data_IF_022761669129
#
_entry.id   IF_022761669129
#
_cell.length_a   1.000
_cell.length_b   1.000
_cell.length_c   1.000
_cell.angle_alpha   90.00
_cell.angle_beta   90.00
_cell.angle_gamma   90.00
#
_symmetry.space_group_name_H-M   'P 1'
#
loop_
_entity.id
_entity.type
_entity.pdbx_description
1 polymer ?
#
# COMPACT_ATOMS: atom_id res chain seq x y z
N UNK A 1 -30.82 66.77 50.52
CA UNK A 1 -31.03 66.12 49.54
C UNK A 1 -30.43 67.10 48.12
N UNK A 2 -30.11 65.81 47.67
CA UNK A 2 -29.22 65.36 46.33
C UNK A 2 -27.93 64.56 46.57
N UNK A 3 -27.42 63.29 46.27
CA UNK A 3 -26.89 62.61 45.81
C UNK A 3 -26.04 62.68 44.68
N UNK A 4 -24.50 62.25 44.96
CA UNK A 4 -23.71 62.45 43.73
C UNK A 4 -22.67 60.92 43.82
N UNK A 5 -23.68 60.36 42.64
CA UNK A 5 -23.25 59.13 42.17
C UNK A 5 -22.38 59.63 41.42
N UNK A 6 -20.73 59.53 41.60
CA UNK A 6 -19.86 59.67 40.15
C UNK A 6 -20.21 58.53 39.33
N UNK A 7 -20.16 59.05 38.09
CA UNK A 7 -20.40 58.22 37.06
C UNK A 7 -18.65 57.99 36.78
N UNK A 8 -18.74 56.50 36.16
CA UNK A 8 -17.22 56.16 35.58
C UNK A 8 -17.58 55.83 34.31
N UNK A 9 -17.13 56.76 33.53
CA UNK A 9 -16.87 56.30 32.17
C UNK A 9 -15.56 55.24 31.61
N UNK A 10 -16.24 54.09 31.24
CA UNK A 10 -14.88 53.18 30.88
C UNK A 10 -15.49 52.68 29.06
N UNK A 11 -14.57 52.91 28.30
CA UNK A 11 -15.16 52.83 26.60
C UNK A 11 -15.40 51.54 26.30
N UNK A 12 -16.46 51.83 25.60
CA UNK A 12 -17.45 50.70 24.96
C UNK A 12 -16.00 50.31 23.47
N UNK A 13 -14.84 49.30 24.04
CA UNK A 13 -14.42 48.98 22.96
C UNK A 13 -14.80 48.03 21.83
N UNK A 14 -15.20 48.52 20.63
CA UNK A 14 -15.81 47.53 19.78
C UNK A 14 -14.91 46.39 19.08
N UNK A 15 -14.63 45.18 19.70
CA UNK A 15 -14.41 44.30 19.67
C UNK A 15 -14.91 43.96 17.98
N UNK A 16 -14.31 44.33 16.94
CA UNK A 16 -14.44 43.33 16.08
C UNK A 16 -13.91 42.02 15.89
N UNK A 17 -14.25 41.45 16.51
CA UNK A 17 -14.34 39.98 16.26
C UNK A 17 -14.30 39.64 14.79
N UNK A 18 -12.45 39.96 14.15
CA UNK A 18 -12.35 39.09 13.24
C UNK A 18 -12.36 37.49 13.45
N UNK A 19 -13.41 37.06 12.83
CA UNK A 19 -13.65 35.43 12.93
C UNK A 19 -12.31 35.33 12.32
N UNK A 20 -11.45 34.79 12.32
CA UNK A 20 -10.14 34.25 12.37
C UNK A 20 -10.84 32.93 11.76
N UNK A 21 -11.00 32.68 10.45
CA UNK A 21 -11.51 31.07 9.96
C UNK A 21 -11.07 30.15 10.78
N UNK A 22 -11.89 28.96 11.93
CA UNK A 22 -11.11 28.14 12.06
C UNK A 22 -10.67 27.22 10.86
N UNK A 23 -9.29 27.14 10.77
CA UNK A 23 -8.27 26.45 10.11
C UNK A 23 -8.25 25.13 10.80
N UNK A 24 -8.95 24.05 10.30
CA UNK A 24 -9.24 22.82 11.15
C UNK A 24 -8.52 22.28 10.67
N UNK A 25 -7.42 21.84 9.51
CA UNK A 25 -7.44 21.22 8.44
C UNK A 25 -5.55 20.41 9.10
N UNK A 26 -5.73 19.97 9.52
CA UNK A 26 -4.79 18.61 9.85
C UNK A 26 -3.83 18.12 8.63
N UNK A 27 -2.50 17.93 8.86
CA UNK A 27 -1.79 17.95 8.23
C UNK A 27 -1.88 16.11 7.48
N UNK A 28 -1.73 16.77 5.77
CA UNK A 28 -2.40 15.84 5.12
C UNK A 28 -2.20 15.81 3.93
N UNK A 29 -2.63 15.17 2.69
CA UNK A 29 -2.05 14.71 1.56
C UNK A 29 -2.78 15.90 1.01
N UNK A 30 -2.44 16.66 0.42
CA UNK A 30 -2.99 17.74 -0.43
C UNK A 30 -2.87 16.90 -2.12
N UNK A 31 -4.09 17.07 -2.57
CA UNK A 31 -4.44 16.29 -3.93
C UNK A 31 -4.83 17.47 -5.04
N UNK A 32 -4.59 17.75 -6.18
CA UNK A 32 -4.86 18.79 -7.07
C UNK A 32 -4.39 18.17 -8.74
N UNK A 33 -4.97 19.16 -9.44
CA UNK A 33 -4.80 18.79 -11.19
C UNK A 33 -3.46 19.52 -11.18
N UNK A 34 -2.84 19.16 -12.39
CA UNK A 34 -1.44 19.46 -13.13
C UNK A 34 -1.59 19.18 -14.37
N UNK A 35 -2.35 19.88 -15.52
CA UNK A 35 -2.44 19.57 -17.09
C UNK A 35 -3.37 18.44 -16.67
N UNK A 36 -3.04 17.39 -17.19
CA UNK A 36 -3.40 16.27 -17.60
C UNK A 36 -3.63 14.75 -16.57
N UNK A 37 -3.11 15.34 -14.83
CA UNK A 37 -2.53 14.42 -14.02
C UNK A 37 -3.17 14.75 -12.93
N UNK A 38 -3.64 14.04 -11.87
CA UNK A 38 -3.64 14.33 -10.15
C UNK A 38 -1.74 14.55 -9.57
N UNK A 39 -1.78 15.49 -9.02
CA UNK A 39 -0.75 15.38 -8.48
C UNK A 39 -0.78 15.77 -6.43
N UNK A 40 0.22 15.58 -6.10
CA UNK A 40 -0.11 15.83 -4.42
C UNK A 40 0.69 16.52 -4.17
N UNK A 41 0.52 17.10 -2.68
CA UNK A 41 1.22 17.97 -2.07
C UNK A 41 0.88 17.93 -0.45
N UNK A 42 1.25 18.45 0.18
CA UNK A 42 1.51 18.68 1.90
C UNK A 42 0.77 19.51 2.40
N UNK A 43 -0.70 19.67 2.91
CA UNK A 43 -1.27 20.68 3.69
C UNK A 43 -0.94 20.88 5.11
N UNK A 44 -0.41 22.58 5.21
CA UNK A 44 -0.29 22.47 6.65
C UNK A 44 -1.40 23.56 7.09
N UNK A 45 -2.12 23.79 8.15
CA UNK A 45 -2.51 24.07 8.83
C UNK A 45 -2.19 26.19 8.78
N UNK A 46 -0.97 26.29 8.39
CA UNK A 46 -0.18 27.59 8.10
C UNK A 46 -0.66 28.30 7.10
N UNK A 47 -0.94 29.31 6.93
CA UNK A 47 -1.46 30.23 5.35
C UNK A 47 -0.28 30.23 4.52
N UNK A 48 -0.85 29.66 3.38
CA UNK A 48 0.15 29.82 2.18
C UNK A 48 1.28 28.44 2.67
N UNK A 49 1.05 27.38 3.67
CA UNK A 49 1.54 26.64 3.93
C UNK A 49 1.54 24.99 3.23
N UNK A 50 1.00 25.24 1.97
CA UNK A 50 0.50 24.23 1.08
C UNK A 50 1.57 24.16 0.14
N UNK A 51 2.13 22.80 0.10
CA UNK A 51 3.33 22.18 -0.90
C UNK A 51 2.72 21.27 -1.61
N UNK A 52 3.07 21.22 -3.13
CA UNK A 52 3.69 20.12 -4.39
C UNK A 52 4.70 19.37 -4.63
N UNK A 53 4.45 18.25 -4.78
CA UNK A 53 5.62 17.40 -4.65
C UNK A 53 5.79 16.38 -3.75
N UNK A 54 5.10 16.82 -2.33
CA UNK A 54 4.99 15.89 -1.46
C UNK A 54 4.38 14.76 -1.56
N UNK A 55 5.24 13.81 -1.17
CA UNK A 55 5.28 12.08 -1.79
C UNK A 55 5.14 10.97 -0.18
N UNK A 56 5.85 11.39 0.71
CA UNK A 56 6.04 10.51 1.57
C UNK A 56 5.16 11.04 2.93
N UNK A 57 4.63 10.84 3.71
CA UNK A 57 3.57 10.60 4.90
C UNK A 57 3.96 9.99 6.09
N UNK A 58 3.55 10.42 7.24
CA UNK A 58 3.54 9.58 8.62
C UNK A 58 2.89 9.84 9.06
N UNK A 59 2.63 8.98 9.96
CA UNK A 59 1.95 8.83 11.24
C UNK A 59 2.29 8.10 12.38
N UNK A 60 1.83 8.37 13.80
CA UNK A 60 2.29 7.64 14.79
C UNK A 60 0.95 7.01 15.31
N UNK A 61 1.15 5.32 15.19
CA UNK A 61 -0.15 4.78 15.70
C UNK A 61 -0.69 4.64 17.07
N UNK A 62 -1.84 5.37 17.59
CA UNK A 62 -2.10 4.71 19.25
C UNK A 62 -2.16 3.23 19.34
N UNK A 63 -2.03 2.72 20.49
CA UNK A 63 -2.36 1.33 20.66
C UNK A 63 -3.27 0.49 20.24
N UNK A 64 -4.69 1.07 19.75
CA UNK A 64 -5.21 0.30 19.37
C UNK A 64 -5.40 0.64 17.41
N UNK A 65 -4.21 0.52 17.46
CA UNK A 65 -3.70 0.28 15.81
C UNK A 65 -4.66 1.42 14.76
N UNK A 66 -5.35 2.48 15.30
CA UNK A 66 -5.96 3.31 14.42
C UNK A 66 -5.86 4.85 14.95
N UNK A 67 -5.87 5.14 12.90
CA UNK A 67 -5.85 6.67 12.79
C UNK A 67 -6.57 7.08 11.31
N UNK A 68 -6.70 8.25 11.70
CA UNK A 68 -7.65 9.13 10.61
C UNK A 68 -6.64 9.55 10.01
N UNK A 69 -5.32 9.84 10.31
CA UNK A 69 -3.72 10.86 9.42
C UNK A 69 -3.10 9.89 9.07
N UNK A 70 -2.60 10.04 7.91
CA UNK A 70 -2.93 11.80 7.22
C UNK A 70 -4.14 11.77 6.50
N UNK A 71 -4.77 12.79 6.62
CA UNK A 71 -6.07 12.92 5.92
C UNK A 71 -5.82 13.44 4.58
N UNK A 72 -7.11 13.37 3.79
CA UNK A 72 -6.89 13.37 2.25
C UNK A 72 -8.03 14.80 2.03
N UNK A 73 -7.15 16.18 1.07
CA UNK A 73 -8.03 17.17 1.04
C UNK A 73 -7.66 17.92 -0.26
N UNK A 74 -8.42 18.91 -0.86
CA UNK A 74 -8.32 19.78 -2.01
C UNK A 74 -8.52 20.92 -1.92
N UNK A 75 -8.06 21.99 -2.18
CA UNK A 75 -8.54 23.58 -1.66
C UNK A 75 -9.04 24.17 -3.21
N UNK A 76 -9.35 24.60 -2.94
CA UNK A 76 -10.27 25.93 -3.90
C UNK A 76 -10.16 27.18 -3.41
N UNK A 77 -9.50 28.70 -4.11
CA UNK A 77 -8.47 28.10 -5.74
C UNK A 77 -7.56 27.34 -5.02
N UNK A 78 -6.77 26.66 -5.98
CA UNK A 78 -5.77 25.85 -5.93
C UNK A 78 -4.35 26.17 -5.73
N UNK A 79 -3.21 25.79 -5.06
CA UNK A 79 -2.38 26.33 -5.10
C UNK A 79 -1.30 26.88 -6.10
N UNK A 80 -0.92 27.84 -5.96
CA UNK A 80 0.10 28.25 -7.77
C UNK A 80 1.02 26.85 -8.23
N UNK A 81 0.68 27.01 -9.39
CA UNK A 81 1.22 25.97 -10.39
C UNK A 81 0.87 24.45 -10.61
N UNK A 82 -0.65 24.75 -10.05
CA UNK A 82 -1.96 23.44 -9.74
C UNK A 82 -3.38 23.64 -10.86
N UNK A 83 -4.11 23.28 -10.50
CA UNK A 83 -5.56 23.64 -10.55
C UNK A 83 -6.39 22.99 -10.29
N UNK A 84 -7.73 23.70 -9.83
CA UNK A 84 -8.86 23.09 -9.06
C UNK A 84 -9.52 21.59 -9.24
N UNK A 85 -9.52 20.90 -8.81
CA UNK A 85 -10.63 19.88 -9.24
C UNK A 85 -11.74 19.97 -9.67
N UNK A 86 -12.11 19.40 -10.52
CA UNK A 86 -13.89 19.69 -11.19
C UNK A 86 -14.88 19.25 -9.31
N UNK A 87 -16.36 19.85 -9.25
CA UNK A 87 -16.54 19.24 -8.51
C UNK A 87 -17.37 18.42 -8.46
N UNK A 88 -17.93 17.39 -8.33
CA UNK A 88 -18.96 16.27 -8.09
C UNK A 88 -17.99 15.07 -8.32
N UNK A 89 -16.47 14.83 -8.76
CA UNK A 89 -15.77 14.15 -9.04
C UNK A 89 -15.33 12.94 -8.03
N UNK A 90 -15.48 11.61 -8.32
CA UNK A 90 -14.66 11.22 -7.56
C UNK A 90 -13.18 10.95 -6.95
N UNK A 91 -12.63 10.93 -6.20
CA UNK A 91 -11.10 10.12 -5.59
C UNK A 91 -11.11 8.91 -5.24
N UNK A 92 -10.64 8.49 -5.41
CA UNK A 92 -9.86 6.86 -5.49
C UNK A 92 -8.60 6.64 -5.12
N UNK A 93 -8.18 5.56 -4.09
CA UNK A 93 -7.46 5.17 -4.23
C UNK A 93 -6.38 3.48 -4.49
N UNK A 94 -5.69 3.18 -4.84
CA UNK A 94 -5.34 2.02 -4.80
C UNK A 94 -4.11 1.88 -3.93
N UNK A 95 -3.67 0.58 -3.59
CA UNK A 95 -2.31 -0.05 -2.72
C UNK A 95 -1.45 -0.03 -4.02
N UNK A 96 0.02 0.15 -3.88
CA UNK A 96 0.91 -0.50 -4.69
C UNK A 96 1.83 -1.02 -4.03
N UNK A 97 2.27 -2.38 -4.69
CA UNK A 97 3.86 -2.88 -4.45
C UNK A 97 4.61 -2.24 -4.50
N UNK A 98 5.78 -2.25 -3.11
CA UNK A 98 7.18 -1.14 -3.61
C UNK A 98 8.21 -2.09 -3.60
N UNK A 99 9.50 -1.92 -4.46
CA UNK A 99 9.97 -2.69 -4.52
C UNK A 99 11.43 -2.21 -3.30
N UNK A 100 12.30 -2.93 -2.64
CA UNK A 100 13.67 -2.68 -2.44
C UNK A 100 14.21 -3.92 -1.30
N UNK A 101 15.66 -4.24 -1.45
CA UNK A 101 16.20 -4.94 -0.72
C UNK A 101 16.13 -6.31 -1.92
N UNK A 102 15.57 -6.12 -2.76
CA UNK A 102 15.08 -7.69 -3.63
C UNK A 102 13.83 -8.28 -3.06
N UNK A 103 12.75 -7.81 -2.29
CA UNK A 103 11.68 -7.76 -2.19
C UNK A 103 10.35 -6.98 -2.97
N UNK A 104 9.82 -7.43 -2.97
CA UNK A 104 8.36 -6.38 -3.71
C UNK A 104 7.71 -7.27 -2.56
N UNK A 105 6.71 -6.07 -2.05
CA UNK A 105 5.56 -6.27 -1.21
C UNK A 105 5.07 -4.84 -1.48
N UNK A 106 3.33 -5.32 -1.04
CA UNK A 106 2.54 -3.82 -0.28
C UNK A 106 2.46 -3.48 0.88
N UNK A 107 2.69 -4.34 1.63
CA UNK A 107 3.04 -3.58 3.14
C UNK A 107 5.00 -4.24 3.66
N UNK A 108 4.87 -3.27 4.02
CA UNK A 108 6.73 -3.72 4.56
C UNK A 108 6.70 -3.14 5.95
N UNK A 109 7.73 -3.57 6.78
CA UNK A 109 7.84 -3.74 8.16
C UNK A 109 9.47 -3.91 8.18
N UNK A 110 9.73 -2.68 9.26
CA UNK A 110 10.89 -2.50 9.75
C UNK A 110 11.02 -2.50 11.54
N UNK A 111 11.60 -3.37 12.21
CA UNK A 111 11.45 -3.06 13.70
C UNK A 111 12.04 -1.97 14.41
N UNK A 112 12.22 -0.94 13.53
CA UNK A 112 13.02 0.33 14.19
C UNK A 112 14.66 0.29 14.78
N UNK A 113 15.00 -1.16 14.75
CA UNK A 113 16.33 -0.89 15.21
C UNK A 113 17.69 -1.05 14.01
N UNK A 114 18.43 0.26 13.79
CA UNK A 114 19.64 0.17 13.66
C UNK A 114 18.92 0.96 12.22
N UNK A 115 20.09 0.87 10.90
CA UNK A 115 19.57 1.31 9.85
C UNK A 115 18.28 0.90 9.53
N UNK A 116 17.26 1.80 8.58
CA UNK A 116 16.51 0.78 7.90
C UNK A 116 16.18 0.06 6.98
N UNK A 117 15.56 -1.17 7.03
CA UNK A 117 15.82 -2.29 6.62
C UNK A 117 14.12 -3.03 6.56
N UNK A 118 13.92 -2.67 5.53
CA UNK A 118 12.10 -3.37 5.28
C UNK A 118 12.37 -4.51 4.83
N UNK A 119 11.61 -5.39 5.49
CA UNK A 119 10.94 -7.13 4.59
C UNK A 119 9.54 -7.00 4.61
N UNK A 120 8.90 -8.24 4.13
CA UNK A 120 7.74 -8.35 4.17
C UNK A 120 7.17 -8.12 5.72
N UNK A 121 6.03 -7.49 5.77
CA UNK A 121 5.34 -7.70 6.48
C UNK A 121 4.33 -9.01 6.84
N UNK A 122 4.70 -10.10 7.00
CA UNK A 122 4.12 -11.28 6.67
C UNK A 122 2.98 -11.69 7.81
N UNK A 123 2.98 -10.87 9.14
CA UNK A 123 1.91 -11.39 9.97
C UNK A 123 1.16 -9.88 10.42
N UNK A 124 1.28 -8.71 9.84
CA UNK A 124 0.29 -7.85 9.80
C UNK A 124 -0.50 -7.05 8.63
N UNK A 125 -1.80 -6.65 8.44
CA UNK A 125 -2.15 -6.02 7.60
C UNK A 125 -2.91 -4.40 7.76
N UNK A 126 -2.58 -3.92 6.67
CA UNK A 126 -3.14 -2.15 6.92
C UNK A 126 -3.94 -1.93 6.21
N UNK A 127 -5.26 -1.65 7.05
CA UNK A 127 -6.46 -1.36 5.93
C UNK A 127 -6.87 0.18 5.95
N UNK A 128 -7.62 0.67 5.07
CA UNK A 128 -8.32 2.07 4.69
C UNK A 128 -9.51 2.04 4.10
N UNK A 129 -10.20 2.79 5.00
CA UNK A 129 -11.75 2.64 4.90
C UNK A 129 -12.09 3.92 4.11
N UNK A 130 -13.36 3.14 3.17
CA UNK A 130 -14.09 4.73 2.60
C UNK A 130 -15.12 5.30 3.33
N UNK A 131 -16.13 5.67 2.83
CA UNK A 131 -16.71 6.80 3.89
C UNK A 131 -18.16 6.01 4.08
N UNK A 132 -18.20 4.76 3.71
CA UNK A 132 -19.71 3.70 4.30
C UNK A 132 -18.53 2.67 4.72
N UNK A 133 -17.25 2.62 5.12
CA UNK A 133 -16.67 1.47 5.77
C UNK A 133 -16.48 0.29 5.04
N UNK A 134 -16.67 0.54 3.79
CA UNK A 134 -15.86 -0.78 2.79
C UNK A 134 -14.22 -0.47 2.83
N UNK A 135 -13.79 -1.51 2.52
CA UNK A 135 -11.84 -1.01 2.66
C UNK A 135 -11.28 -2.60 1.89
N UNK A 136 -10.07 -1.91 1.71
CA UNK A 136 -9.01 -2.48 0.96
C UNK A 136 -7.89 -2.85 1.98
N UNK A 137 -7.35 -3.90 1.97
CA UNK A 137 -6.44 -3.98 2.83
C UNK A 137 -5.42 -4.34 2.26
N UNK A 138 -3.94 -4.40 3.27
CA UNK A 138 -2.69 -5.11 2.14
C UNK A 138 -1.74 -5.55 3.30
N UNK A 139 -1.36 -6.76 3.64
CA UNK A 139 -0.78 -7.85 3.78
C UNK A 139 0.36 -9.00 3.80
N UNK A 140 1.51 -7.99 3.08
CA UNK A 140 2.84 -8.39 2.74
C UNK A 140 2.79 -8.58 1.25
N UNK A 141 2.02 -9.28 0.55
CA UNK A 141 1.47 -9.59 -0.75
C UNK A 141 2.12 -8.93 -1.49
N UNK A 142 2.77 -9.52 -2.60
CA UNK A 142 3.60 -9.09 -4.32
C UNK A 142 2.55 -8.48 -5.21
N UNK A 143 1.46 -7.98 -5.02
CA UNK A 143 0.68 -6.97 -5.64
C UNK A 143 -0.33 -6.20 -4.92
N UNK A 144 -0.54 -5.14 -6.25
CA UNK A 144 -1.19 -4.38 -6.00
C UNK A 144 -2.98 -4.58 -5.73
N UNK A 145 -3.58 -3.94 -4.68
CA UNK A 145 -4.69 -4.04 -4.19
C UNK A 145 -5.52 -2.42 -5.04
N UNK A 146 -6.38 -2.89 -5.88
CA UNK A 146 -8.00 -2.00 -5.90
C UNK A 146 -8.42 -1.14 -4.68
N UNK A 147 -7.71 -0.26 -4.61
CA UNK A 147 -9.57 0.94 -3.15
C UNK A 147 -10.30 1.57 -3.44
N UNK A 148 -11.20 1.76 -2.41
CA UNK A 148 -12.50 2.49 -2.59
C UNK A 148 -11.98 3.66 -2.83
N UNK A 149 -13.06 4.85 -2.59
CA UNK A 149 -13.15 6.18 -2.49
C UNK A 149 -12.80 6.91 -1.60
N UNK A 150 -11.89 7.82 -1.63
CA UNK A 150 -11.64 8.72 -0.69
C UNK A 150 -12.46 9.85 -0.24
N UNK A 151 -13.02 10.13 -1.70
CA UNK A 151 -14.28 11.12 -1.58
C UNK A 151 -14.59 11.60 -2.88
N UNK A 152 -15.82 12.44 -2.60
CA UNK A 152 -16.34 13.02 -3.70
C UNK A 152 -16.03 14.83 -3.39
N UNK A 153 -15.52 15.01 -5.03
CA UNK A 153 -15.39 16.51 -4.62
C UNK A 153 -16.54 17.68 -4.56
N UNK A 154 -16.15 18.83 -4.13
CA UNK A 154 -16.96 19.75 -3.93
C UNK A 154 -16.82 21.48 -4.89
N UNK A 155 -17.77 22.12 -4.80
CA UNK A 155 -17.27 23.65 -5.31
C UNK A 155 -16.79 24.59 -4.30
N UNK A 156 -16.67 24.05 -2.40
CA UNK A 156 -16.22 24.74 -1.66
C UNK A 156 -15.10 24.79 -2.00
N UNK A 157 -14.40 25.72 -0.85
CA UNK A 157 -13.32 26.22 -1.01
C UNK A 157 -12.08 25.08 -0.65
N UNK A 158 -12.96 24.06 0.21
CA UNK A 158 -12.33 22.42 0.75
C UNK A 158 -12.87 21.58 -0.39
N UNK A 159 -12.31 21.71 -1.62
CA UNK A 159 -12.72 21.02 -2.91
C UNK A 159 -13.23 19.69 -2.25
N UNK A 160 -12.26 18.67 -1.24
CA UNK A 160 -12.24 17.55 -0.40
C UNK A 160 -11.42 17.54 0.75
N UNK A 161 -12.38 17.07 1.44
CA UNK A 161 -12.32 17.40 2.98
C UNK A 161 -12.44 15.65 3.62
N UNK A 162 -11.37 14.85 3.58
CA UNK A 162 -11.38 13.62 3.77
C UNK A 162 -10.71 12.81 5.14
N UNK A 163 -11.40 13.06 5.90
CA UNK A 163 -10.54 11.57 7.41
C UNK A 163 -10.83 10.17 7.02
N UNK A 164 -9.94 9.39 6.56
CA UNK A 164 -10.31 7.89 6.18
C UNK A 164 -9.49 7.05 7.86
N UNK A 165 -10.35 5.99 7.60
CA UNK A 165 -9.70 5.22 8.55
C UNK A 165 -9.05 4.34 8.30
N UNK A 166 -7.74 4.42 9.05
CA UNK A 166 -6.08 3.73 9.03
C UNK A 166 -6.44 2.42 9.89
N UNK A 167 -6.30 1.59 9.78
CA UNK A 167 -6.34 0.23 10.54
C UNK A 167 -4.51 -0.46 10.49
N UNK A 168 -4.00 -0.91 11.31
CA UNK A 168 -2.95 -1.60 11.22
C UNK A 168 -3.09 -3.03 12.29
N UNK A 169 -3.86 -4.02 11.99
CA UNK A 169 -3.99 -5.09 13.00
C UNK A 169 -2.67 -6.13 12.46
N UNK A 170 -2.22 -6.85 13.69
CA UNK A 170 -1.32 -8.28 13.24
C UNK A 170 -2.32 -9.06 13.29
N UNK A 171 -1.95 -10.40 12.79
CA UNK A 171 -1.88 -11.98 12.46
C UNK A 171 -3.39 -11.88 13.49
N UNK A 172 -4.72 -12.10 12.99
CA UNK A 172 -5.55 -12.77 14.10
C UNK A 172 -6.17 -12.15 14.97
N UNK A 173 -6.47 -10.62 15.24
CA UNK A 173 -7.05 -9.72 15.42
C UNK A 173 -5.62 -9.40 16.58
N UNK A 174 -4.65 -9.69 16.54
CA UNK A 174 -3.28 -9.36 17.55
C UNK A 174 -2.88 -7.82 17.04
N UNK A 175 -2.26 -7.29 18.56
CA UNK A 175 -1.57 -5.60 17.67
C UNK A 175 -0.49 -6.46 16.87
N UNK A 176 -0.07 -5.85 15.76
CA UNK A 176 1.08 -5.50 15.09
C UNK A 176 2.31 -5.67 15.80
N UNK A 177 3.37 -6.01 15.39
CA UNK A 177 4.67 -6.56 15.42
C UNK A 177 5.02 -4.56 16.03
N UNK A 178 5.78 -4.82 16.92
CA UNK A 178 6.44 -3.25 16.91
C UNK A 178 7.15 -2.67 15.98
N UNK A 179 7.03 -1.96 15.61
CA UNK A 179 8.30 -1.24 14.52
C UNK A 179 7.73 0.02 13.46
N UNK A 180 7.86 -0.11 12.77
CA UNK A 180 7.67 0.87 11.42
C UNK A 180 6.88 0.79 10.23
N UNK A 181 5.43 0.49 9.58
CA UNK A 181 5.29 -0.09 8.28
C UNK A 181 4.84 0.70 7.32
N UNK A 182 5.50 -0.01 6.09
CA UNK A 182 5.25 1.26 4.75
C UNK A 182 4.17 0.67 4.21
N UNK A 183 3.54 1.63 3.67
CA UNK A 183 2.34 1.21 2.63
C UNK A 183 2.92 2.29 1.40
N UNK A 184 2.29 1.78 0.24
CA UNK A 184 2.27 2.84 -1.28
C UNK A 184 0.84 2.78 -1.72
N UNK A 185 0.63 3.87 -1.86
CA UNK A 185 -0.56 3.90 -2.81
C UNK A 185 -0.75 4.95 -4.10
N UNK A 186 -1.44 4.94 -4.98
CA UNK A 186 -1.64 6.40 -5.88
C UNK A 186 -3.02 6.79 -5.62
N UNK A 187 -3.65 7.91 -5.80
CA UNK A 187 -5.04 8.10 -6.14
C UNK A 187 -5.29 8.44 -7.97
N UNK A 188 -6.53 8.52 -8.24
CA UNK A 188 -6.92 8.24 -9.20
C UNK A 188 -8.66 9.12 -9.26
N UNK A 189 -8.88 9.36 -10.60
CA UNK A 189 -9.95 10.33 -10.64
C UNK A 189 -10.19 10.15 -12.04
N UNK A 190 -11.50 9.77 -12.36
CA UNK A 190 -11.71 10.02 -14.26
C UNK A 190 -11.35 10.88 -14.83
N UNK A 191 -11.14 10.74 -15.81
CA UNK A 191 -10.66 11.98 -17.24
C UNK A 191 -9.54 12.69 -16.49
N UNK A 192 -8.31 11.99 -15.17
CA UNK A 192 -7.02 12.31 -15.17
C UNK A 192 -5.89 11.42 -14.76
N UNK A 193 -4.69 11.17 -15.25
CA UNK A 193 -3.69 10.47 -15.29
C UNK A 193 -3.60 10.13 -13.36
N UNK A 194 -3.07 9.11 -12.94
CA UNK A 194 -2.94 8.91 -11.45
C UNK A 194 -1.74 9.68 -11.21
N UNK A 195 -2.28 9.58 -9.68
CA UNK A 195 -1.04 10.48 -8.67
C UNK A 195 0.59 9.14 -9.44
N UNK A 196 1.18 9.95 -8.81
CA UNK A 196 2.67 8.59 -8.22
C UNK A 196 2.55 8.33 -7.30
N UNK A 197 3.37 7.31 -6.93
CA UNK A 197 3.10 6.51 -5.71
C UNK A 197 3.10 7.23 -4.34
N UNK A 198 2.19 7.39 -3.63
CA UNK A 198 2.55 8.14 -2.42
C UNK A 198 3.20 6.80 -1.44
N UNK A 199 3.86 7.15 -0.05
CA UNK A 199 4.35 6.45 0.78
C UNK A 199 3.54 6.74 2.13
N UNK A 200 3.18 5.73 3.07
CA UNK A 200 2.85 6.53 4.23
C UNK A 200 3.50 5.40 5.44
N UNK A 201 4.33 5.95 6.40
CA UNK A 201 4.84 5.22 7.04
C UNK A 201 4.32 5.79 8.51
N UNK A 202 3.97 4.40 8.95
CA UNK A 202 2.89 3.95 10.48
C UNK A 202 3.76 3.72 11.46
N UNK A 203 4.42 4.39 12.67
CA UNK A 203 5.06 3.95 13.56
C UNK A 203 3.78 3.22 14.29
N UNK A 204 4.38 2.00 15.16
CA UNK A 204 3.25 1.14 16.09
C UNK A 204 3.71 1.81 17.30
N UNK A 205 2.14 1.59 18.26
CA UNK A 205 2.83 2.48 19.80
C UNK A 205 4.30 1.87 20.42
N UNK A 206 4.96 2.49 21.28
CA UNK A 206 6.35 2.13 21.58
C UNK A 206 7.77 1.93 20.78
N UNK A 207 7.33 2.32 19.72
CA UNK A 207 8.40 2.71 18.48
C UNK A 207 8.82 4.11 18.95
N UNK A 208 10.32 4.03 18.96
CA UNK A 208 11.06 5.41 19.05
C UNK A 208 10.34 6.39 17.98
N UNK A 209 10.48 7.42 18.16
CA UNK A 209 10.07 8.53 16.97
C UNK A 209 11.43 8.83 16.41
N UNK A 210 12.92 7.99 16.18
CA UNK A 210 13.45 8.44 15.55
C UNK A 210 13.62 7.44 14.50
N UNK A 211 12.95 6.30 14.67
CA UNK A 211 13.40 5.40 13.81
C UNK A 211 11.57 5.79 12.59
N UNK A 212 10.51 6.56 13.29
CA UNK A 212 9.71 7.11 11.90
C UNK A 212 10.52 8.23 11.28
N UNK A 213 11.07 8.79 12.21
CA UNK A 213 11.78 10.31 11.21
C UNK A 213 13.04 9.54 10.60
N UNK A 214 14.18 8.72 10.34
CA UNK A 214 14.63 7.99 9.85
C UNK A 214 14.07 7.17 8.64
N UNK A 215 13.16 6.27 8.90
CA UNK A 215 12.28 5.86 7.96
C UNK A 215 11.36 7.33 6.72
N UNK A 216 10.82 8.17 7.07
CA UNK A 216 10.79 9.69 6.44
C UNK A 216 12.04 9.72 5.49
N UNK A 217 13.12 9.99 6.24
CA UNK A 217 14.37 10.73 5.25
C UNK A 217 14.78 9.27 4.23
N UNK A 218 14.38 7.68 5.19
CA UNK A 218 14.85 7.02 3.77
C UNK A 218 13.66 6.78 2.77
N UNK A 219 12.40 7.05 2.70
CA UNK A 219 11.78 7.36 1.74
C UNK A 219 11.44 8.30 0.55
N UNK A 220 12.40 9.22 1.42
CA UNK A 220 12.48 10.77 0.67
C UNK A 220 13.44 10.33 -0.40
N UNK A 221 14.69 9.96 0.00
CA UNK A 221 15.72 9.01 -0.58
C UNK A 221 15.35 8.27 -1.83
N UNK A 222 14.35 7.96 -1.97
CA UNK A 222 14.35 6.63 -2.53
C UNK A 222 12.89 6.59 -3.52
N UNK A 223 11.90 7.50 -3.04
CA UNK A 223 10.26 8.09 -3.74
C UNK A 223 10.06 7.67 -5.29
N UNK A 224 11.55 7.73 -5.89
CA UNK A 224 11.55 7.22 -7.38
C UNK A 224 11.67 6.18 -7.87
N UNK A 225 12.91 5.29 -6.75
CA UNK A 225 13.36 4.06 -6.98
C UNK A 225 12.35 2.44 -6.42
N UNK A 226 11.42 2.75 -5.61
CA UNK A 226 10.92 2.38 -5.01
C UNK A 226 9.64 1.64 -5.65
N UNK A 227 9.09 2.70 -7.01
CA UNK A 227 8.31 1.67 -7.66
C UNK A 227 8.50 0.75 -8.57
N UNK A 228 7.52 -0.65 -8.93
CA UNK A 228 7.26 -1.32 -9.76
C UNK A 228 8.26 -1.17 -10.47
N UNK A 229 9.85 -1.77 -10.91
CA UNK A 229 10.23 -1.58 -12.13
C UNK A 229 9.55 -2.00 -13.90
N UNK A 230 9.46 -1.42 -14.50
CA UNK A 230 8.81 -1.55 -16.26
C UNK A 230 7.43 -1.46 -15.88
N UNK A 231 6.93 -0.38 -14.49
CA UNK A 231 5.56 -0.06 -14.49
C UNK A 231 5.82 1.37 -14.55
N UNK A 232 5.56 1.87 -15.98
CA UNK A 232 5.91 3.28 -16.95
C UNK A 232 5.03 3.89 -16.80
N UNK A 233 3.52 3.20 -17.15
CA UNK A 233 2.38 4.22 -17.02
C UNK A 233 1.90 4.68 -15.34
N UNK A 234 2.97 3.70 -14.53
CA UNK A 234 3.00 3.84 -12.89
C UNK A 234 0.75 3.41 -12.18
N UNK A 235 0.46 2.25 -13.68
CA UNK A 235 -0.57 1.54 -13.30
C UNK A 235 -0.60 0.35 -11.99
N UNK A 236 0.89 0.02 -11.27
CA UNK A 236 0.22 -0.50 -10.40
C UNK A 236 0.87 -1.99 -11.56
N UNK A 237 0.97 -2.43 -12.46
CA UNK A 237 1.23 -3.69 -13.30
C UNK A 237 2.54 -3.51 -14.01
N UNK A 238 2.96 -4.23 -14.53
CA UNK A 238 4.00 -4.50 -15.57
C UNK A 238 3.14 -5.15 -16.57
N UNK A 239 2.88 -4.93 -17.45
CA UNK A 239 2.17 -5.23 -18.35
C UNK A 239 1.96 -4.60 -20.00
N UNK A 240 1.38 -4.76 -21.03
CA UNK A 240 1.66 -4.29 -22.35
C UNK A 240 1.78 -2.49 -22.44
N UNK A 241 0.53 -2.28 -21.74
CA UNK A 241 0.51 -0.73 -21.96
C UNK A 241 1.98 -0.05 -21.15
N UNK A 242 2.54 -0.40 -20.58
CA UNK A 242 3.86 0.38 -20.08
C UNK A 242 4.95 0.13 -21.59
N UNK A 243 4.83 -0.77 -22.38
CA UNK A 243 5.72 -0.65 -23.69
C UNK A 243 5.27 0.15 -24.30
N UNK A 244 3.75 0.40 -24.76
CA UNK A 244 3.27 1.85 -25.22
C UNK A 244 3.97 2.57 -24.83
N UNK A 245 3.92 2.81 -23.35
CA UNK A 245 4.61 4.04 -22.38
C UNK A 245 5.78 4.14 -23.39
N UNK A 246 7.03 3.25 -23.38
CA UNK A 246 8.18 2.85 -24.10
C UNK A 246 8.66 3.46 -24.99
N UNK A 247 7.55 2.90 -25.67
CA UNK A 247 7.93 3.01 -27.43
C UNK A 247 7.50 4.55 -27.65
N UNK A 248 6.12 4.99 -26.46
CA UNK A 248 5.96 6.56 -27.58
C UNK A 248 7.25 7.53 -27.18
N UNK A 249 8.00 7.11 -25.82
CA UNK A 249 9.10 7.67 -25.49
C UNK A 249 10.62 7.66 -25.89
N UNK A 250 10.83 6.31 -26.55
CA UNK A 250 11.65 5.93 -27.10
C UNK A 250 12.51 6.63 -27.85
N UNK A 251 14.32 7.19 -27.48
CA UNK A 251 15.36 8.24 -27.85
C UNK A 251 15.09 9.62 -27.06
N UNK A 252 14.24 9.93 -26.53
CA UNK A 252 13.75 10.87 -25.49
C UNK A 252 15.07 11.12 -24.30
N UNK A 253 15.75 12.01 -24.08
CA UNK A 253 16.06 12.25 -23.24
C UNK A 253 15.38 12.69 -21.92
N UNK A 254 15.28 12.40 -20.39
CA UNK A 254 14.62 12.62 -19.08
C UNK A 254 15.14 13.86 -19.10
N UNK A 255 14.64 14.96 -18.02
CA UNK A 255 15.05 15.91 -16.79
C UNK A 255 15.74 15.27 -15.94
N UNK A 256 16.94 15.45 -15.54
CA UNK A 256 17.29 14.50 -13.90
C UNK A 256 16.98 15.50 -12.97
N UNK A 257 16.20 15.21 -12.00
CA UNK A 257 16.16 13.77 -11.51
C UNK A 257 14.93 13.46 -12.62
N UNK A 258 14.89 12.09 -12.72
CA UNK A 258 13.78 11.21 -13.53
C UNK A 258 12.59 12.28 -13.37
N UNK A 259 11.81 12.61 -14.53
CA UNK A 259 10.27 12.69 -14.25
C UNK A 259 9.39 12.08 -14.54
N UNK A 260 8.14 11.95 -13.59
CA UNK A 260 7.63 10.66 -13.62
C UNK A 260 6.20 10.30 -14.58
N UNK A 261 5.90 9.32 -15.66
CA UNK A 261 5.62 9.12 -16.73
C UNK A 261 6.63 9.29 -17.30
N UNK A 262 7.71 8.73 -17.19
CA UNK A 262 9.10 8.69 -18.11
C UNK A 262 9.60 6.93 -18.19
N UNK A 263 9.91 6.36 -18.93
CA UNK A 263 9.82 5.09 -19.40
C UNK A 263 11.44 4.91 -19.19
N UNK A 264 12.05 5.56 -18.20
CA UNK A 264 13.64 5.47 -18.05
C UNK A 264 13.78 4.36 -16.65
N UNK A 265 13.64 3.14 -17.01
CA UNK A 265 13.83 2.22 -16.10
C UNK A 265 15.26 2.09 -15.30
N UNK A 266 15.66 2.33 -16.03
CA UNK A 266 17.21 2.11 -15.38
C UNK A 266 17.66 3.78 -14.47
N UNK A 267 17.13 4.64 -15.01
CA UNK A 267 17.26 5.85 -14.23
C UNK A 267 18.82 6.55 -14.59
N UNK A 268 18.78 6.20 -15.97
CA UNK A 268 19.97 6.45 -16.65
C UNK A 268 20.04 7.95 -17.68
N UNK A 269 18.77 8.63 -17.02
CA UNK A 269 18.46 10.24 -17.97
C UNK A 269 18.04 10.11 -19.36
N UNK A 270 17.69 8.76 -20.41
CA UNK A 270 17.87 8.44 -21.71
C UNK A 270 17.05 7.10 -21.89
N UNK A 271 15.73 7.15 -22.26
CA UNK A 271 14.81 6.23 -22.93
C UNK A 271 14.80 5.63 -23.65
N UNK A 272 15.95 4.52 -23.69
CA UNK A 272 16.06 3.56 -24.84
C UNK A 272 16.28 1.83 -24.99
N UNK A 273 17.16 1.16 -25.35
CA UNK A 273 16.33 -0.12 -25.17
C UNK A 273 17.09 -0.74 -23.89
N UNK A 274 18.24 -0.21 -23.07
CA UNK A 274 18.07 -0.67 -21.77
C UNK A 274 16.81 -0.63 -21.12
N UNK A 275 15.99 0.67 -20.98
CA UNK A 275 14.46 0.42 -20.14
C UNK A 275 13.56 -0.39 -21.05
N UNK A 276 14.01 -0.98 -21.98
CA UNK A 276 13.13 -1.81 -22.40
C UNK A 276 13.32 -3.22 -21.80
N UNK A 277 14.86 -3.23 -21.65
CA UNK A 277 15.11 -4.72 -20.79
C UNK A 277 14.72 -4.93 -19.44
N UNK A 278 14.50 -3.43 -18.95
CA UNK A 278 13.81 -3.25 -17.39
C UNK A 278 12.47 -3.84 -17.60
N UNK A 279 11.82 -3.24 -18.41
CA UNK A 279 9.82 -3.69 -18.97
C UNK A 279 10.01 -5.23 -18.90
N UNK A 280 10.90 -5.85 -19.94
CA UNK A 280 10.58 -7.14 -20.11
C UNK A 280 11.11 -8.13 -18.88
N UNK A 281 12.46 -7.70 -18.42
CA UNK A 281 13.01 -8.59 -17.49
C UNK A 281 11.61 -8.55 -16.15
N UNK A 282 11.37 -7.54 -15.89
CA UNK A 282 9.87 -7.52 -15.10
C UNK A 282 8.51 -7.88 -15.63
N UNK A 283 8.07 -8.01 -16.86
CA UNK A 283 7.12 -8.54 -16.96
C UNK A 283 7.20 -10.16 -16.84
N UNK A 284 8.11 -11.04 -17.34
CA UNK A 284 8.77 -12.42 -17.06
C UNK A 284 8.53 -12.38 -15.43
N UNK A 285 9.15 -11.44 -14.83
CA UNK A 285 8.69 -12.49 -13.10
C UNK A 285 7.49 -11.97 -12.55
N UNK A 286 6.70 -11.12 -12.98
CA UNK A 286 5.21 -10.71 -12.78
C UNK A 286 4.40 -11.90 -13.78
N UNK A 287 4.96 -12.58 -14.13
CA UNK A 287 4.45 -13.84 -14.68
C UNK A 287 4.92 -14.91 -14.43
N UNK A 288 5.87 -15.46 -13.41
CA UNK A 288 6.49 -16.51 -12.89
C UNK A 288 5.48 -16.85 -11.70
N UNK A 289 4.58 -15.73 -11.29
CA UNK A 289 3.90 -15.97 -10.01
C UNK A 289 2.76 -16.50 -10.00
N UNK A 290 2.03 -16.11 -11.68
CA UNK A 290 1.13 -17.05 -11.58
C UNK A 290 0.78 -18.55 -12.31
N UNK A 291 2.00 -19.00 -11.68
CA UNK A 291 1.85 -21.14 -12.57
C UNK A 291 1.95 -21.54 -10.55
N UNK A 292 0.58 -22.01 -10.72
CA UNK A 292 0.37 -22.67 -9.46
C UNK A 292 1.26 -23.95 -9.55
N UNK A 293 2.18 -24.36 -8.29
CA UNK A 293 3.36 -26.02 -8.81
C UNK A 293 2.85 -27.03 -9.27
N UNK A 294 2.86 -27.28 -10.49
CA UNK A 294 2.31 -28.15 -11.04
C UNK A 294 1.96 -29.32 -10.13
N UNK A 295 0.88 -30.10 -10.23
CA UNK A 295 0.61 -31.05 -8.93
C UNK A 295 1.61 -32.46 -9.00
N UNK A 296 3.17 -32.52 -9.18
CA UNK A 296 3.86 -33.37 -9.28
C UNK A 296 3.81 -34.35 -8.19
N UNK A 297 3.61 -33.72 -7.28
CA UNK A 297 3.79 -34.35 -5.21
C UNK A 297 1.82 -35.51 -5.90
N UNK A 298 0.66 -34.87 -6.90
CA UNK A 298 0.03 -36.08 -7.64
C UNK A 298 0.53 -36.90 -8.55
N UNK A 299 1.45 -37.13 -8.75
CA UNK A 299 1.85 -37.41 -9.97
C UNK A 299 3.01 -38.73 -9.36
N UNK A 300 3.65 -38.37 -8.50
CA UNK A 300 4.82 -39.43 -7.42
C UNK A 300 4.42 -40.41 -6.47
N UNK A 301 3.07 -39.97 -5.94
CA UNK A 301 2.20 -40.65 -5.31
C UNK A 301 1.41 -41.57 -5.52
N UNK A 302 0.75 -41.89 -6.86
CA UNK A 302 0.25 -42.64 -7.82
C UNK A 302 0.65 -44.22 -7.46
N UNK A 303 1.42 -44.39 -8.04
CA UNK A 303 2.78 -46.08 -8.18
C UNK A 303 2.69 -46.37 -6.85
N UNK A 304 3.28 -46.03 -5.39
CA UNK A 304 3.45 -46.26 -4.46
C UNK A 304 2.10 -46.71 -3.62
N UNK A 305 0.83 -47.22 -4.04
CA UNK A 305 -0.30 -47.42 -3.27
C UNK A 305 -0.13 -48.90 -4.65
N UNK A 306 0.20 -49.22 -5.31
CA UNK A 306 -0.06 -50.33 -5.78
C UNK A 306 0.99 -51.27 -5.86
N UNK A 307 2.22 -51.26 -5.02
CA UNK A 307 3.71 -52.02 -4.97
C UNK A 307 3.33 -52.65 -3.36
N UNK A 308 2.02 -51.92 -2.37
CA UNK A 308 1.90 -52.31 -1.00
C UNK A 308 0.35 -52.94 -1.40
N UNK A 309 -0.12 -53.25 -2.37
CA UNK A 309 -1.70 -53.78 -2.52
C UNK A 309 -0.96 -55.22 -3.28
N UNK A 310 0.11 -55.55 -3.52
CA UNK A 310 0.53 -56.81 -3.84
C UNK A 310 1.45 -57.78 -2.76
N UNK A 311 1.57 -57.68 -1.71
CA UNK A 311 2.77 -58.35 -0.80
C UNK A 311 1.22 -59.01 0.27
N UNK A 312 0.02 -58.89 0.01
CA UNK A 312 -0.75 -59.89 0.84
C UNK A 312 -1.56 -61.13 0.31
N UNK A 313 -1.17 -61.38 -0.51
CA UNK A 313 -1.16 -63.00 -1.33
C UNK A 313 -0.44 -63.97 -1.03
N UNK A 314 0.63 -64.38 -0.06
CA UNK A 314 0.87 -65.79 -0.25
C UNK A 314 0.28 -66.61 1.01
N UNK A 315 -0.19 -67.34 0.62
CA UNK A 315 -0.37 -68.60 2.00
C UNK A 315 -0.25 -68.71 3.40
N UNK A 316 -2.01 -69.03 3.71
CA UNK A 316 -1.92 -69.58 5.31
C UNK A 316 -2.45 -70.99 5.03
N UNK A 317 -1.72 -71.95 5.05
CA UNK A 317 -1.80 -73.58 4.99
C UNK A 317 -3.00 -74.09 6.01
N UNK A 318 -4.05 -74.14 5.23
CA UNK A 318 -4.99 -75.14 6.26
C UNK A 318 -4.71 -76.61 6.72
N UNK A 319 -4.71 -76.65 7.84
CA UNK A 319 -4.69 -78.11 8.49
C UNK A 319 -6.34 -78.42 8.40
N UNK A 320 -6.59 -79.31 8.05
CA UNK A 320 -7.79 -80.00 8.63
C UNK A 320 -7.21 -81.46 9.11
N UNK A 321 -8.08 -81.90 9.82
CA UNK A 321 -7.52 -83.33 10.64
C UNK A 321 -8.41 -84.33 9.63
N UNK A 322 -7.34 -85.43 10.03
CA UNK A 322 -8.01 -86.91 9.83
C UNK A 322 -8.03 -87.69 11.04
N UNK A 323 -8.97 -88.17 10.83
CA UNK A 323 -9.31 -89.61 11.58
C UNK A 323 -8.39 -90.70 10.83
N UNK A 324 -7.83 -90.85 12.27
CA UNK A 324 -6.94 -92.59 12.10
C UNK A 324 -8.80 -93.38 12.33
N UNK A 325 -8.48 -94.25 11.68
CA UNK A 325 -9.86 -95.56 11.95
C UNK A 325 -8.64 -96.93 11.57
N UNK A 326 -8.83 -97.20 13.13
CA UNK A 326 -8.47 -98.93 13.47
C UNK A 326 -7.54 -100.17 12.31
N UNK A 327 -6.82 -100.66 12.48
CA UNK A 327 -6.32 -101.86 12.21
C UNK A 327 -5.90 -102.64 13.39
N UNK A 328 -6.30 -103.46 13.47
CA UNK A 328 -6.86 -104.83 13.97
C UNK A 328 -4.83 -105.94 14.64
N UNK A 329 -4.39 -105.81 14.99
CA UNK A 329 -3.99 -107.22 14.86
C UNK A 329 -3.97 -107.85 16.83
N UNK A 330 -4.23 -108.84 16.93
CA UNK A 330 -4.56 -110.04 18.58
C UNK A 330 -2.71 -110.83 18.29
N UNK A 331 -2.77 -110.97 19.80
CA UNK A 331 -2.40 -112.47 20.19
C UNK A 331 -2.69 -112.42 21.66
N UNK A 332 -3.30 -113.12 22.37
CA UNK A 332 -2.94 -114.81 23.36
C UNK A 332 -1.72 -114.33 24.23
#
# INVERSE_FOLDING_TARGET
MSSRLLRYASAAALLLTVASNAFGHGEGVLVQRQGDRLVTGYDSDAPGGQTIGTRVFSSYLPSNGLTTDPSFLSVSPAPAGTESLAAGEDVFWDFLPLTTGGVTSNLMHWDGAGEPNFITAEDASLTLYDPNFIAANVDGAAAAVPGERVGTTTSNALALHAHRYWELAGAGEAAAAPGVYVASLRLRMDGLAPTKSLYFAFATFGTPIAALSETVVWLNDRVDSLLLRGDYNFDGSVNAADYDVWSQQYGSATPTPVTVGEADGNGDGVINAADYTVWRDSIVASSSLLIPEPATILLVGAPMLVVVSRRRCYGRPSTLPMEALDFRSRRF
#
